data_IF_638711374744
#
_entry.id   IF_638711374744
#
_cell.length_a   1.000
_cell.length_b   1.000
_cell.length_c   1.000
_cell.angle_alpha   90.00
_cell.angle_beta   90.00
_cell.angle_gamma   90.00
#
_symmetry.space_group_name_H-M   'P 1'
#
loop_
_entity.id
_entity.type
_entity.pdbx_description
1 polymer ?
#
# COMPACT_ATOMS: atom_id res chain seq x y z
N UNK A 1 -10.26 15.30 3.91
CA UNK A 1 -10.15 13.88 3.44
C UNK A 1 -9.86 13.79 1.95
N UNK A 2 -10.22 14.37 0.91
CA UNK A 2 -10.05 14.15 -0.59
C UNK A 2 -8.13 14.05 -0.59
N UNK A 3 -7.66 15.61 -0.62
CA UNK A 3 -6.25 15.56 -1.02
C UNK A 3 -5.36 14.63 -0.57
N UNK A 4 -5.73 14.22 1.18
CA UNK A 4 -5.05 12.67 2.02
C UNK A 4 -5.14 11.84 1.43
N UNK A 5 -5.70 11.22 0.47
CA UNK A 5 -5.88 10.52 0.33
C UNK A 5 -5.45 10.08 -1.34
N UNK A 6 -5.35 11.15 -1.94
CA UNK A 6 -4.91 11.28 -3.38
C UNK A 6 -2.95 11.49 -3.09
N UNK A 7 -2.56 12.20 -2.07
CA UNK A 7 -1.06 12.62 -1.35
C UNK A 7 -1.14 10.70 -1.33
N UNK A 8 -1.89 10.14 -0.10
CA UNK A 8 -1.24 8.68 0.24
C UNK A 8 -1.27 7.57 -0.98
N UNK A 9 -2.09 8.23 -1.73
CA UNK A 9 -1.88 7.26 -3.14
C UNK A 9 -1.07 6.94 -3.61
N UNK A 10 -0.33 8.68 -3.77
CA UNK A 10 0.86 8.63 -4.46
C UNK A 10 2.11 8.47 -4.02
N UNK A 11 1.69 8.54 -3.03
CA UNK A 11 3.47 8.22 -1.84
C UNK A 11 3.06 6.98 -1.79
N UNK A 12 2.19 5.92 -1.86
CA UNK A 12 2.31 4.68 -2.15
C UNK A 12 2.28 3.91 -2.98
N UNK A 13 2.67 4.19 -4.07
CA UNK A 13 3.03 3.86 -5.21
C UNK A 13 4.65 4.57 -5.82
N UNK A 14 4.76 5.19 -5.30
CA UNK A 14 6.04 6.37 -6.13
C UNK A 14 7.43 4.99 -4.17
N UNK A 15 6.74 4.92 -3.40
CA UNK A 15 7.25 4.39 -2.05
C UNK A 15 7.33 2.42 -2.24
N UNK A 16 6.28 1.93 -2.70
CA UNK A 16 6.48 0.61 -3.15
C UNK A 16 7.18 -0.07 -4.29
N UNK A 17 7.27 0.94 -5.21
CA UNK A 17 7.82 1.04 -6.58
C UNK A 17 9.21 1.17 -6.35
N UNK A 18 10.05 1.82 -5.48
CA UNK A 18 11.11 1.86 -5.25
C UNK A 18 11.49 0.98 -4.18
N UNK A 19 10.54 0.33 -3.55
CA UNK A 19 10.94 -0.60 -2.60
C UNK A 19 11.35 -2.28 -2.80
N UNK A 20 10.31 -2.19 -4.08
CA UNK A 20 10.29 -3.07 -5.08
C UNK A 20 11.79 -3.28 -6.02
N UNK A 21 12.16 -2.18 -6.73
CA UNK A 21 12.93 -1.98 -8.03
C UNK A 21 13.77 -2.51 -6.88
N UNK A 22 14.53 -1.47 -5.78
CA UNK A 22 15.73 -1.95 -5.19
C UNK A 22 16.29 -3.09 -4.32
N UNK A 23 14.76 -3.77 -4.45
CA UNK A 23 14.76 -5.31 -3.75
C UNK A 23 15.58 -5.81 -5.21
N UNK A 24 14.57 -5.90 -6.12
CA UNK A 24 14.66 -6.96 -7.46
C UNK A 24 16.35 -6.45 -7.86
N UNK A 25 17.12 -5.14 -8.30
CA UNK A 25 18.12 -4.56 -8.11
C UNK A 25 19.14 -5.43 -7.25
N UNK A 26 19.37 -5.57 -6.10
CA UNK A 26 19.89 -6.58 -5.17
C UNK A 26 19.85 -8.12 -5.34
N UNK A 27 18.98 -8.30 -6.07
CA UNK A 27 18.69 -10.01 -6.87
C UNK A 27 19.63 -10.11 -7.87
N UNK A 28 19.88 -8.89 -8.70
CA UNK A 28 21.12 -8.78 -10.25
C UNK A 28 19.81 -8.66 -11.28
N UNK A 29 18.94 -8.29 -10.57
CA UNK A 29 17.96 -8.31 -11.98
C UNK A 29 17.71 -6.72 -12.39
N UNK A 30 17.81 -6.31 -13.80
CA UNK A 30 17.84 -4.75 -14.22
C UNK A 30 16.83 -4.69 -15.48
N UNK A 31 16.24 -3.79 -16.31
CA UNK A 31 15.26 -3.13 -16.98
C UNK A 31 15.74 -4.25 -18.21
N UNK A 32 17.24 -4.47 -18.43
CA UNK A 32 17.59 -5.34 -19.58
C UNK A 32 17.94 -6.82 -19.50
N UNK A 33 17.81 -7.61 -18.10
CA UNK A 33 17.27 -8.38 -17.23
C UNK A 33 15.89 -8.24 -16.30
N UNK A 34 14.86 -8.45 -17.10
CA UNK A 34 13.91 -8.58 -16.60
C UNK A 34 13.47 -9.63 -15.15
N UNK A 35 12.88 -9.14 -14.40
CA UNK A 35 12.35 -10.09 -12.88
C UNK A 35 11.59 -11.03 -13.56
N UNK A 36 12.56 -12.52 -13.54
CA UNK A 36 11.78 -13.88 -13.10
C UNK A 36 10.16 -14.20 -12.41
N UNK A 37 10.35 -13.68 -11.35
CA UNK A 37 9.14 -14.04 -10.77
C UNK A 37 8.83 -12.51 -9.97
N UNK A 38 7.49 -12.51 -9.47
CA UNK A 38 7.08 -11.05 -8.75
C UNK A 38 7.67 -10.67 -8.03
N UNK A 39 7.85 -9.55 -7.65
CA UNK A 39 8.45 -9.17 -6.15
C UNK A 39 7.13 -8.68 -5.29
N UNK A 40 6.58 -8.85 -4.10
CA UNK A 40 5.56 -8.39 -3.39
C UNK A 40 5.89 -7.41 -2.52
N UNK A 41 5.05 -6.42 -2.11
CA UNK A 41 5.64 -5.68 -0.60
C UNK A 41 4.69 -4.94 -0.36
N UNK A 42 4.30 -4.63 0.88
CA UNK A 42 3.06 -3.49 1.42
C UNK A 42 3.79 -2.98 2.25
N UNK A 43 2.70 -1.66 2.46
CA UNK A 43 2.61 -0.06 2.98
C UNK A 43 1.39 0.33 3.76
N UNK A 44 1.30 0.69 5.05
CA UNK A 44 0.77 1.28 6.10
C UNK A 44 0.95 2.36 5.82
N UNK A 45 0.19 3.67 5.87
CA UNK A 45 0.20 4.85 5.83
C UNK A 45 -0.68 5.58 6.92
N UNK A 46 -0.54 6.25 7.83
CA UNK A 46 -1.35 6.56 8.63
C UNK A 46 -1.24 8.40 8.79
N UNK A 47 -2.02 9.14 9.41
CA UNK A 47 -1.65 10.48 10.00
C UNK A 47 -1.97 10.61 11.71
N UNK A 48 -2.38 8.86 12.01
CA UNK A 48 -2.60 9.05 13.13
C UNK A 48 -4.01 8.84 14.16
N UNK A 49 -5.22 9.07 12.64
CA UNK A 49 -6.73 9.16 13.01
C UNK A 49 -6.66 7.91 11.41
N UNK A 50 -6.83 8.76 10.64
CA UNK A 50 -6.65 7.56 9.22
C UNK A 50 -5.42 6.73 8.69
N UNK A 51 -5.81 5.42 8.32
CA UNK A 51 -5.00 4.29 8.10
C UNK A 51 -5.51 4.08 6.14
N UNK A 52 -4.51 4.19 5.47
CA UNK A 52 -4.20 3.78 3.70
C UNK A 52 -3.42 2.36 4.17
N UNK A 53 -4.04 1.83 3.58
CA UNK A 53 -3.20 0.20 3.28
C UNK A 53 -3.24 0.22 2.08
N UNK A 54 -1.78 -0.66 1.17
CA UNK A 54 -1.54 -0.36 0.07
C UNK A 54 -0.85 -2.15 -0.24
N UNK A 55 -0.71 -2.75 -1.36
CA UNK A 55 -0.13 -3.68 -1.78
C UNK A 55 0.34 -4.03 -2.99
N UNK A 56 1.73 -3.69 -3.18
CA UNK A 56 2.80 -3.39 -4.10
C UNK A 56 3.06 -4.48 -5.13
N UNK A 57 3.04 -4.65 -6.25
CA UNK A 57 3.71 -6.14 -6.91
C UNK A 57 4.56 -5.72 -8.36
N UNK A 58 5.55 -5.96 -8.10
CA UNK A 58 6.25 -5.32 -9.48
C UNK A 58 6.65 -6.60 -9.55
N UNK A 59 6.48 -6.55 -11.18
CA UNK A 59 6.66 -7.57 -12.60
C UNK A 59 7.01 -7.35 -13.35
N UNK A 60 7.44 -6.05 -13.80
CA UNK A 60 8.61 -5.74 -14.63
C UNK A 60 9.44 -4.71 -14.62
N UNK A 61 10.67 -4.36 -14.38
CA UNK A 61 11.52 -3.59 -14.24
C UNK A 61 12.14 -3.25 -16.04
N UNK A 62 11.48 -3.40 -16.88
CA UNK A 62 11.86 -3.19 -18.21
C UNK A 62 10.97 -2.29 -18.75
N UNK A 63 11.30 -0.91 -18.31
CA UNK A 63 10.25 0.53 -18.43
C UNK A 63 11.05 1.35 -19.23
N UNK A 64 10.69 1.75 -20.42
CA UNK A 64 11.14 2.76 -21.36
C UNK A 64 12.41 2.03 -21.70
N UNK A 65 12.45 0.68 -22.21
CA UNK A 65 13.05 0.00 -23.13
C UNK A 65 12.84 0.68 -24.07
N UNK A 66 13.64 1.47 -25.11
CA UNK A 66 13.93 1.54 -26.24
C UNK A 66 14.38 1.04 -27.11
N UNK A 67 14.19 -0.08 -27.26
CA UNK A 67 14.76 -1.51 -28.58
C UNK A 67 13.73 -2.10 -29.53
N UNK A 68 14.68 -1.60 -30.39
CA UNK A 68 13.38 -1.80 -32.00
C UNK A 68 13.32 -3.62 -31.92
N UNK A 69 11.69 -4.16 -31.78
CA UNK A 69 11.27 -5.33 -31.98
C UNK A 69 10.86 -5.90 -30.53
N UNK A 70 11.75 -5.22 -29.58
CA UNK A 70 10.97 -5.37 -28.00
C UNK A 70 9.48 -4.94 -27.51
N UNK A 71 9.01 -5.90 -27.48
CA UNK A 71 7.14 -5.03 -26.68
C UNK A 71 7.05 -6.32 -25.32
N UNK A 72 6.99 -5.27 -24.25
CA UNK A 72 6.84 -5.77 -22.86
C UNK A 72 5.15 -5.94 -22.35
N UNK A 73 4.79 -6.89 -22.80
CA UNK A 73 3.34 -7.28 -22.03
C UNK A 73 3.26 -6.88 -20.56
N UNK A 74 4.17 -6.87 -19.87
CA UNK A 74 3.73 -7.21 -18.35
C UNK A 74 3.40 -5.60 -17.51
N UNK A 75 2.76 -5.73 -16.71
CA UNK A 75 2.48 -4.13 -15.93
C UNK A 75 2.82 -4.54 -14.35
N UNK A 76 3.20 -3.54 -13.80
CA UNK A 76 3.06 -3.46 -12.03
C UNK A 76 1.89 -2.98 -11.99
N UNK A 77 1.31 -3.69 -10.58
CA UNK A 77 0.01 -3.40 -10.11
C UNK A 77 0.34 -2.96 -8.43
N UNK A 78 -0.31 -1.96 -8.55
CA UNK A 78 -0.15 -1.18 -6.59
C UNK A 78 -1.71 -1.00 -6.15
N UNK A 79 -2.54 -1.62 -5.31
CA UNK A 79 -3.34 -1.74 -5.06
C UNK A 79 -3.50 -1.03 -3.77
N UNK A 80 -4.34 0.24 -3.78
CA UNK A 80 -4.32 1.24 -2.72
C UNK A 80 -5.97 1.16 -2.18
N UNK A 81 -6.04 0.80 -0.80
CA UNK A 81 -7.55 0.95 -0.05
C UNK A 81 -7.53 2.58 -0.32
N UNK A 82 -9.17 2.33 0.19
CA UNK A 82 -9.71 3.90 0.81
C UNK A 82 -9.48 4.00 2.09
N UNK A 83 -8.96 5.45 3.17
CA UNK A 83 -8.35 5.46 3.91
C UNK A 83 -10.00 4.77 5.41
N UNK A 84 -9.34 4.12 5.67
CA UNK A 84 -10.31 3.71 7.18
C UNK A 84 -9.88 4.81 8.24
N UNK A 85 -10.51 5.24 9.18
CA UNK A 85 -10.33 5.68 10.58
C UNK A 85 -10.11 4.98 11.41
N UNK A 86 -9.65 5.01 12.55
CA UNK A 86 -8.98 4.00 13.52
C UNK A 86 -10.19 4.53 15.09
N UNK A 87 -10.68 5.95 14.86
CA UNK A 87 -11.54 6.33 16.02
C UNK A 87 -12.31 8.14 15.18
N UNK A 88 -13.17 8.18 15.93
CA UNK A 88 -13.63 9.71 15.09
C UNK A 88 -13.79 10.29 16.64
N UNK A 89 -13.71 10.47 17.37
CA UNK A 89 -13.65 11.18 18.73
C UNK A 89 -13.01 10.84 19.87
N UNK A 90 -12.36 11.71 20.48
CA UNK A 90 -11.66 11.03 21.66
C UNK A 90 -12.48 12.25 22.92
N UNK A 91 -12.98 11.52 24.04
CA UNK A 91 -14.10 12.24 24.94
C UNK A 91 -13.23 11.44 26.62
N UNK A 92 -13.11 12.15 27.54
CA UNK A 92 -12.54 11.72 28.71
C UNK A 92 -11.47 10.68 28.96
N UNK A 93 -10.52 10.84 28.12
CA UNK A 93 -9.55 9.69 27.70
C UNK A 93 -10.29 8.50 27.56
N UNK A 94 -11.29 8.24 26.37
CA UNK A 94 -11.93 7.43 25.25
C UNK A 94 -11.98 7.53 24.28
N UNK A 95 -11.58 6.58 23.73
CA UNK A 95 -11.71 6.50 21.96
C UNK A 95 -13.53 6.03 21.50
N UNK A 96 -13.88 6.75 20.70
CA UNK A 96 -15.01 6.50 20.15
C UNK A 96 -15.00 6.14 18.72
N UNK A 97 -16.01 5.28 17.90
CA UNK A 97 -15.64 5.25 16.34
C UNK A 97 -17.48 5.35 16.02
N UNK A 98 -17.78 5.27 14.82
CA UNK A 98 -19.20 5.09 14.29
C UNK A 98 -19.21 3.99 13.78
N UNK A 99 -20.56 2.92 14.34
CA UNK A 99 -21.04 1.87 13.42
C UNK A 99 -22.31 2.01 12.67
N UNK A 100 -22.65 1.36 12.41
CA UNK A 100 -24.22 1.30 11.61
C UNK A 100 -24.88 0.89 12.58
N UNK A 101 -24.77 0.71 13.77
CA UNK A 101 -25.38 0.56 14.75
C UNK A 101 -25.16 1.88 16.01
N UNK A 102 -24.94 2.99 15.31
CA UNK A 102 -24.20 3.68 16.51
C UNK A 102 -22.67 3.90 16.79
N UNK A 103 -22.06 4.98 17.95
CA UNK A 103 -21.10 4.82 18.11
C UNK A 103 -20.71 3.87 19.79
N UNK A 104 -19.60 3.34 19.08
CA UNK A 104 -18.84 2.40 20.32
C UNK A 104 -18.08 2.81 20.40
N UNK A 105 -17.57 2.55 22.18
CA UNK A 105 -16.14 2.93 22.97
C UNK A 105 -15.47 1.97 22.33
N UNK A 106 -14.01 2.78 21.99
CA UNK A 106 -12.70 2.01 21.59
C UNK A 106 -12.51 2.42 19.86
N UNK A 107 -11.41 1.73 19.97
CA UNK A 107 -10.76 2.18 18.25
C UNK A 107 -11.38 0.94 17.43
N UNK A 108 -11.40 1.50 16.32
CA UNK A 108 -13.08 0.50 14.91
C UNK A 108 -11.63 -0.87 14.85
N UNK A 109 -12.43 -1.94 15.29
CA UNK A 109 -11.66 -3.15 14.71
C UNK A 109 -11.26 -3.99 13.19
N UNK A 110 -12.03 -3.07 12.11
CA UNK A 110 -11.48 -3.70 11.24
C UNK A 110 -10.17 -2.48 10.76
N UNK A 111 -9.45 -1.44 10.95
CA UNK A 111 -8.44 -1.18 11.08
C UNK A 111 -7.04 -1.75 12.11
N UNK A 112 -7.34 -2.12 13.32
CA UNK A 112 -7.04 -3.21 14.05
C UNK A 112 -6.55 -4.60 13.49
N UNK A 113 -7.59 -5.00 12.88
CA UNK A 113 -7.74 -6.41 12.43
C UNK A 113 -6.93 -6.29 10.82
N UNK A 114 -6.97 -5.20 9.77
CA UNK A 114 -6.40 -4.85 8.98
C UNK A 114 -4.74 -4.60 9.00
N UNK A 115 -4.08 -4.12 10.04
CA UNK A 115 -3.24 -3.96 10.70
C UNK A 115 -2.31 -5.11 10.49
N UNK A 116 -3.13 -6.43 11.34
CA UNK A 116 -3.07 -7.08 12.28
C UNK A 116 -2.75 -8.78 10.61
N UNK A 117 -3.66 -8.34 9.76
CA UNK A 117 -3.51 -9.35 8.35
C UNK A 117 -2.47 -8.45 7.43
N UNK A 118 -1.96 -7.54 7.57
CA UNK A 118 -0.69 -7.34 6.75
C UNK A 118 0.52 -7.60 7.29
N UNK A 119 0.51 -7.89 8.57
CA UNK A 119 1.86 -7.61 9.67
C UNK A 119 2.27 -9.92 9.43
N UNK A 120 0.69 -10.38 10.11
CA UNK A 120 0.85 -11.93 9.74
C UNK A 120 0.71 -12.27 8.12
N UNK A 121 1.62 -12.12 7.43
CA UNK A 121 1.60 -13.06 6.54
C UNK A 121 1.70 -14.06 6.15
N UNK A 122 0.56 -15.12 6.13
CA UNK A 122 0.85 -16.43 6.10
C UNK A 122 1.43 -17.02 4.53
#
# INVERSE_FOLDING_TARGET
>A
AEIWQECAKAQAVASLFTTLCAQAHTHGFTQYTDVTRPFTSQMMLSNGVDFVFAVGQLNTLAINIECDGFDNPKTNVCHVESPIRLYDAFREGKFYHMTTEGEKEGFNSKVLLRILQMLLRD
#
